data_IF_042200154246
#
_entry.id   IF_042200154246
#
_cell.length_a   1.000
_cell.length_b   1.000
_cell.length_c   1.000
_cell.angle_alpha   90.00
_cell.angle_beta   90.00
_cell.angle_gamma   90.00
#
_symmetry.space_group_name_H-M   'P 1'
#
loop_
_entity.id
_entity.type
_entity.pdbx_description
1 polymer ?
#
# COMPACT_ATOMS: atom_id res chain seq x y z
N UNK A 1 29.28 12.34 15.10
CA UNK A 1 28.27 12.36 13.74
C UNK A 1 28.52 11.22 13.11
N UNK A 2 29.54 10.21 12.80
CA UNK A 2 29.65 8.96 11.78
C UNK A 2 28.88 8.25 12.39
N UNK A 3 29.09 7.78 13.68
CA UNK A 3 27.88 6.50 14.38
C UNK A 3 26.30 7.06 13.80
N UNK A 4 25.26 8.23 13.86
CA UNK A 4 24.45 8.55 13.05
C UNK A 4 24.39 8.23 11.80
N UNK A 5 25.29 8.61 11.22
CA UNK A 5 25.33 8.38 9.46
C UNK A 5 25.19 7.35 9.46
N UNK A 6 26.42 6.07 10.05
CA UNK A 6 26.22 4.78 10.05
C UNK A 6 24.58 3.79 10.48
N UNK A 7 24.09 4.36 11.84
CA UNK A 7 23.00 3.84 11.74
C UNK A 7 21.56 4.05 10.91
N UNK A 8 21.65 5.26 10.29
CA UNK A 8 20.73 6.04 9.40
C UNK A 8 20.83 5.22 7.77
N UNK A 9 22.34 4.93 7.57
CA UNK A 9 22.19 3.99 6.26
C UNK A 9 21.76 2.91 6.53
N UNK A 10 22.07 1.90 7.41
CA UNK A 10 21.43 0.56 7.78
C UNK A 10 19.63 0.63 7.84
N UNK A 11 19.37 1.61 8.89
CA UNK A 11 17.46 1.53 9.14
C UNK A 11 17.07 2.33 8.28
N UNK A 12 17.51 3.17 7.51
CA UNK A 12 16.52 4.02 6.64
C UNK A 12 17.39 4.25 5.03
N UNK A 13 18.40 3.49 4.68
CA UNK A 13 19.52 3.04 3.65
C UNK A 13 18.60 1.89 2.94
N UNK A 14 19.03 0.99 2.00
CA UNK A 14 19.60 0.04 1.27
C UNK A 14 18.77 -1.02 1.75
N UNK A 15 19.41 -1.55 2.84
CA UNK A 15 19.14 -3.28 3.60
C UNK A 15 17.19 -3.07 3.84
N UNK A 16 16.73 -1.75 4.20
CA UNK A 16 15.51 -1.63 5.35
C UNK A 16 14.46 -1.61 3.68
N UNK A 17 15.05 -1.60 2.91
CA UNK A 17 14.54 -1.53 1.28
C UNK A 17 14.15 -2.24 0.61
N UNK A 18 15.33 -3.35 0.75
CA UNK A 18 15.40 -4.73 0.38
C UNK A 18 14.65 -5.27 1.18
N UNK A 19 14.62 -5.63 2.38
CA UNK A 19 13.43 -6.27 3.59
C UNK A 19 12.27 -5.76 3.16
N UNK A 20 11.92 -5.22 2.63
CA UNK A 20 10.23 -4.50 3.14
C UNK A 20 9.80 -4.97 1.27
N UNK A 21 10.63 -4.55 0.26
CA UNK A 21 10.31 -4.81 -0.85
C UNK A 21 10.58 -6.81 -0.74
N UNK A 22 10.96 -7.17 -0.21
CA UNK A 22 11.59 -8.88 -0.16
C UNK A 22 10.57 -9.51 0.64
N UNK A 23 10.09 -8.56 1.44
CA UNK A 23 8.93 -9.25 2.52
C UNK A 23 8.10 -9.40 1.57
N UNK A 24 7.45 -8.54 0.72
CA UNK A 24 6.33 -8.38 0.43
C UNK A 24 6.26 -9.46 -1.06
N UNK A 25 7.25 -9.53 -1.44
CA UNK A 25 7.60 -10.96 -2.99
C UNK A 25 7.31 -11.62 -2.23
N UNK A 26 7.86 -12.23 -0.73
CA UNK A 26 7.73 -13.27 -0.47
C UNK A 26 6.68 -13.82 0.38
N UNK A 27 5.45 -12.78 0.38
CA UNK A 27 4.27 -13.22 0.82
C UNK A 27 3.52 -13.23 -0.77
N UNK A 28 3.93 -12.15 -1.09
CA UNK A 28 3.18 -12.79 -2.70
C UNK A 28 3.27 -13.63 -3.51
N UNK A 29 4.22 -14.43 -3.10
CA UNK A 29 4.60 -15.75 -3.82
C UNK A 29 3.69 -16.97 -3.05
N UNK A 30 4.26 -16.76 -1.09
CA UNK A 30 3.67 -17.62 -0.53
C UNK A 30 1.95 -17.50 -0.31
N UNK A 31 1.56 -16.31 -0.42
CA UNK A 31 0.18 -16.49 -1.07
C UNK A 31 -0.54 -16.94 -2.34
N UNK A 32 0.28 -17.22 -2.91
CA UNK A 32 -0.06 -17.55 -4.69
C UNK A 32 -0.89 -16.68 -5.24
N UNK A 33 -0.33 -15.42 -5.54
CA UNK A 33 -0.93 -14.27 -6.17
C UNK A 33 -2.16 -13.71 -5.76
N UNK A 34 -2.32 -13.75 -4.56
CA UNK A 34 -3.79 -14.05 -3.94
C UNK A 34 -4.56 -12.44 -4.01
N UNK A 35 -3.78 -11.24 -4.12
CA UNK A 35 -4.39 -9.98 -4.26
C UNK A 35 -4.62 -9.98 -5.54
N UNK A 36 -3.93 -10.57 -6.94
CA UNK A 36 -4.43 -10.17 -7.95
C UNK A 36 -6.02 -11.41 -8.29
N UNK A 37 -5.94 -12.43 -7.70
CA UNK A 37 -7.02 -13.10 -7.90
C UNK A 37 -8.52 -12.77 -7.06
N UNK A 38 -8.12 -12.22 -5.89
CA UNK A 38 -9.63 -12.03 -5.30
C UNK A 38 -9.80 -10.32 -5.00
N UNK A 39 -9.30 -9.69 -5.59
CA UNK A 39 -8.89 -7.98 -5.76
C UNK A 39 -10.12 -7.79 -6.77
N UNK A 40 -10.91 -8.65 -7.48
CA UNK A 40 -12.02 -8.93 -8.14
C UNK A 40 -13.56 -9.31 -7.34
N UNK A 41 -12.71 -9.70 -6.50
CA UNK A 41 -13.94 -10.20 -5.33
C UNK A 41 -14.15 -9.32 -4.14
N UNK A 42 -12.81 -8.77 -3.76
CA UNK A 42 -13.32 -7.47 -2.35
C UNK A 42 -13.53 -6.89 -3.45
N UNK A 43 -13.32 -6.07 -4.90
CA UNK A 43 -14.01 -5.19 -5.46
C UNK A 43 -15.60 -5.81 -4.85
N UNK A 44 -16.22 -6.61 -5.80
CA UNK A 44 -17.40 -7.08 -5.76
C UNK A 44 -17.97 -7.13 -4.38
N UNK A 45 -17.30 -7.60 -3.40
CA UNK A 45 -18.27 -7.31 -2.09
C UNK A 45 -18.10 -6.32 -1.56
N UNK A 46 -16.83 -5.16 -1.72
CA UNK A 46 -16.98 -3.66 -1.29
C UNK A 46 -17.95 -2.75 -1.92
N UNK A 47 -18.02 -2.96 -3.51
CA UNK A 47 -18.36 -1.83 -4.47
C UNK A 47 -20.23 -2.22 -4.59
N UNK A 48 -20.16 -4.02 -4.56
CA UNK A 48 -21.35 -4.28 -4.78
C UNK A 48 -22.56 -4.69 -3.42
N UNK A 49 -21.90 -4.61 -2.07
CA UNK A 49 -22.54 -3.74 -1.19
C UNK A 49 -22.86 -2.39 -1.17
N UNK A 50 -22.47 -2.11 -1.99
CA UNK A 50 -22.73 -0.09 -1.91
C UNK A 50 -24.38 -0.19 -2.51
N UNK A 51 -24.23 -0.53 -2.99
CA UNK A 51 -26.01 -0.56 -4.15
C UNK A 51 -27.00 -1.97 -3.41
N UNK A 52 -26.53 -2.73 -2.80
CA UNK A 52 -27.57 -3.38 -2.13
C UNK A 52 -27.78 -2.82 -0.73
N UNK A 53 -28.92 -2.31 -0.40
CA UNK A 53 -29.10 -1.42 1.51
C UNK A 53 -29.60 -3.07 1.81
N UNK A 54 -28.88 -3.95 2.14
CA UNK A 54 -29.02 -4.66 3.09
C UNK A 54 -28.18 -4.06 4.60
N UNK A 55 -29.57 -4.39 5.26
CA UNK A 55 -29.53 -4.10 6.56
C UNK A 55 -28.00 -4.21 7.28
N UNK A 56 -27.20 -3.79 7.74
CA UNK A 56 -26.02 -4.03 8.60
C UNK A 56 -26.76 -4.51 10.25
N UNK A 57 -27.52 -6.14 10.33
CA UNK A 57 -27.90 -6.62 12.05
C UNK A 57 -26.65 -7.36 11.75
N UNK A 58 -25.77 -7.08 13.08
CA UNK A 58 -25.04 -7.97 13.37
C UNK A 58 -23.46 -7.42 13.09
N UNK A 59 -23.12 -6.39 13.53
CA UNK A 59 -21.24 -6.42 14.75
C UNK A 59 -20.53 -5.53 13.95
N UNK A 60 -20.86 -4.83 12.98
CA UNK A 60 -19.91 -3.43 12.36
C UNK A 60 -19.90 -1.83 13.09
N UNK A 61 -19.15 -1.56 13.43
CA UNK A 61 -19.33 -0.17 13.85
C UNK A 61 -19.09 0.92 12.86
N UNK A 62 -19.02 -0.02 11.65
CA UNK A 62 -18.61 1.12 10.75
C UNK A 62 -18.90 0.76 8.72
N UNK A 63 -19.91 1.54 8.48
CA UNK A 63 -19.73 0.81 6.65
C UNK A 63 -18.44 0.56 6.06
N UNK A 64 -18.56 -0.46 5.06
CA UNK A 64 -17.51 -0.62 4.42
C UNK A 64 -17.05 0.53 3.38
N UNK A 65 -17.92 1.53 3.23
CA UNK A 65 -17.44 2.83 2.54
C UNK A 65 -16.70 3.45 3.82
N UNK A 66 -17.64 3.83 4.75
CA UNK A 66 -16.56 4.67 5.64
C UNK A 66 -15.42 4.28 6.04
N UNK A 67 -15.09 2.50 5.91
CA UNK A 67 -13.59 2.26 6.32
C UNK A 67 -12.99 2.77 5.13
N UNK A 68 -13.29 2.02 4.04
CA UNK A 68 -12.27 2.63 3.10
C UNK A 68 -11.84 4.02 2.88
N UNK A 69 -13.13 4.87 3.10
CA UNK A 69 -12.66 6.59 3.02
C UNK A 69 -11.94 6.87 4.64
N UNK A 70 -12.19 6.42 5.50
CA UNK A 70 -11.17 6.31 6.67
C UNK A 70 -9.79 5.93 6.14
N UNK A 71 -9.50 5.02 6.20
CA UNK A 71 -8.21 4.36 5.58
C UNK A 71 -7.55 5.44 4.39
N UNK A 72 -8.21 5.26 3.27
CA UNK A 72 -7.53 6.43 2.43
C UNK A 72 -7.44 7.80 2.79
N UNK A 73 -7.96 8.33 3.59
CA UNK A 73 -7.80 9.50 4.52
C UNK A 73 -6.86 10.10 5.40
N UNK A 74 -5.99 8.55 6.17
CA UNK A 74 -5.15 8.58 6.35
C UNK A 74 -3.99 8.10 5.89
N UNK A 75 -4.07 8.09 4.70
CA UNK A 75 -2.65 7.24 4.04
C UNK A 75 -2.74 8.35 2.78
N UNK A 76 -3.72 9.36 2.38
CA UNK A 76 -3.54 10.22 1.34
C UNK A 76 -3.29 11.61 2.02
N UNK A 77 -2.05 12.14 1.37
CA UNK A 77 -1.83 13.82 2.27
C UNK A 77 -0.35 13.92 1.23
N UNK A 78 -0.31 15.49 1.86
CA UNK A 78 0.46 16.57 1.37
C UNK A 78 2.52 15.47 1.26
N UNK A 79 2.35 14.72 1.92
CA UNK A 79 3.52 13.92 2.06
C UNK A 79 3.65 12.85 0.50
N UNK A 80 2.67 12.29 0.39
CA UNK A 80 2.58 11.62 -1.10
C UNK A 80 2.50 12.43 -1.84
N UNK A 81 2.30 13.65 -1.98
CA UNK A 81 2.74 14.84 -3.57
C UNK A 81 3.52 14.73 -3.32
N UNK A 82 4.11 15.32 -2.31
CA UNK A 82 5.59 16.06 -2.55
C UNK A 82 6.86 14.82 -2.41
N UNK A 83 6.38 13.67 -2.01
CA UNK A 83 7.20 12.54 -2.26
C UNK A 83 7.12 11.86 -3.67
N UNK A 84 6.22 12.04 -4.22
CA UNK A 84 6.09 11.47 -5.82
C UNK A 84 6.47 12.50 -6.67
N UNK A 85 6.79 14.10 -6.60
CA UNK A 85 7.19 14.98 -7.11
C UNK A 85 8.94 15.08 -6.84
N UNK A 86 9.40 14.45 -5.21
CA UNK A 86 10.67 14.36 -5.53
C UNK A 86 11.57 13.19 -6.00
N UNK A 87 10.76 12.18 -5.85
CA UNK A 87 11.03 10.79 -6.89
C UNK A 87 11.04 11.28 -7.92
N UNK A 88 10.43 11.71 -8.70
CA UNK A 88 10.31 12.28 -10.24
C UNK A 88 11.46 12.96 -10.46
N UNK A 89 11.60 13.74 -9.66
CA UNK A 89 12.43 15.08 -10.46
C UNK A 89 14.22 14.31 -9.95
N UNK A 90 14.02 13.43 -8.63
CA UNK A 90 15.53 12.84 -8.63
C UNK A 90 15.59 11.70 -9.21
N UNK A 91 14.55 10.82 -9.73
CA UNK A 91 14.58 9.83 -10.30
C UNK A 91 14.11 9.33 -11.22
N UNK A 92 12.92 10.37 -11.92
CA UNK A 92 13.06 10.72 -13.30
C UNK A 92 11.65 10.11 -13.84
N UNK A 93 11.44 10.01 -14.53
CA UNK A 93 10.00 8.95 -15.14
C UNK A 93 10.10 7.74 -14.63
N UNK A 94 11.27 7.33 -15.15
CA UNK A 94 11.02 5.47 -14.63
C UNK A 94 10.83 5.38 -12.73
N UNK A 95 10.55 6.28 -12.12
CA UNK A 95 10.64 6.00 -10.41
C UNK A 95 8.68 5.88 -10.43
N UNK A 96 8.15 6.08 -11.36
CA UNK A 96 6.44 5.75 -11.28
C UNK A 96 6.08 4.50 -11.53
N UNK A 97 6.66 3.61 -12.36
CA UNK A 97 6.80 2.24 -12.63
C UNK A 97 7.54 1.58 -11.61
N UNK A 98 8.57 2.09 -10.94
CA UNK A 98 8.91 1.14 -9.50
C UNK A 98 7.70 1.49 -8.20
N UNK A 99 7.15 2.77 -8.68
CA UNK A 99 6.40 3.07 -7.19
C UNK A 99 5.25 1.76 -7.45
N UNK A 100 4.41 1.69 -8.79
CA UNK A 100 3.15 0.68 -9.16
C UNK A 100 4.09 -0.98 -8.77
N UNK A 101 5.05 -0.98 -9.07
CA UNK A 101 5.50 -2.48 -8.95
C UNK A 101 5.48 -2.35 -7.21
N UNK A 102 6.15 -1.57 -6.19
CA UNK A 102 5.93 -1.74 -4.80
C UNK A 102 4.86 -1.33 -4.45
N UNK A 103 3.64 -0.79 -4.68
CA UNK A 103 2.68 -1.07 -4.26
C UNK A 103 1.65 -2.28 -4.88
N UNK A 104 2.13 -3.27 -5.94
CA UNK A 104 1.48 -4.26 -5.94
C UNK A 104 2.02 -5.18 -4.97
N UNK A 105 3.20 -5.37 -4.69
CA UNK A 105 4.54 -6.20 -4.17
C UNK A 105 3.45 -6.15 -2.38
N UNK A 106 3.54 -4.70 -2.35
CA UNK A 106 2.87 -4.08 -0.72
C UNK A 106 1.15 -4.75 -0.32
N UNK A 107 0.87 -4.94 -1.28
CA UNK A 107 -0.74 -5.18 -1.32
C UNK A 107 -0.76 -6.85 -0.69
N UNK A 108 0.32 -7.48 -0.77
CA UNK A 108 0.65 -8.95 0.04
C UNK A 108 0.35 -9.28 1.12
#
# INVERSE_FOLDING_TARGET
>A
MAFNNWLNSIVWGPPFMVLLIGTGVYLTVRLGFFQFVKLGLSWRQSFGRFFKKTKEEEGGAISSFQAVSSAMAATIGVGNIAGVSTALALGGPGAVFWMWISALVGMA
#
